data_IF_196522784888
#
_entry.id   IF_196522784888
#
_cell.length_a   1.000
_cell.length_b   1.000
_cell.length_c   1.000
_cell.angle_alpha   90.00
_cell.angle_beta   90.00
_cell.angle_gamma   90.00
#
_symmetry.space_group_name_H-M   'P 1'
#
loop_
_entity.id
_entity.type
_entity.pdbx_description
1 polymer ?
#
# COMPACT_ATOMS: atom_id res chain seq x y z
N UNK A 1 -14.59 5.91 -7.94
CA UNK A 1 -13.70 5.28 -7.21
C UNK A 1 -13.84 3.69 -6.85
N UNK A 2 -13.27 2.91 -7.40
CA UNK A 2 -13.44 1.60 -7.19
C UNK A 2 -12.55 0.97 -5.86
N UNK A 3 -13.74 0.88 -4.90
CA UNK A 3 -12.99 0.45 -3.52
C UNK A 3 -12.23 -0.87 -3.87
N UNK A 4 -12.36 -1.57 -5.06
CA UNK A 4 -11.98 -3.39 -5.13
C UNK A 4 -10.07 -3.12 -5.78
N UNK A 5 -10.23 -1.60 -6.66
CA UNK A 5 -8.63 -1.52 -7.43
C UNK A 5 -7.69 -2.05 -6.68
N UNK A 6 -7.26 -1.87 -5.47
CA UNK A 6 -5.95 -2.77 -4.89
C UNK A 6 -6.02 -4.01 -5.02
N UNK A 7 -7.13 -4.96 -4.83
CA UNK A 7 -6.99 -6.28 -4.86
C UNK A 7 -7.14 -6.88 -6.52
N UNK A 8 -8.00 -6.04 -7.19
CA UNK A 8 -7.71 -6.13 -8.55
C UNK A 8 -6.32 -5.82 -8.76
N UNK A 9 -5.73 -4.89 -8.62
CA UNK A 9 -4.19 -5.15 -9.52
C UNK A 9 -3.00 -5.66 -8.57
N UNK A 10 -3.30 -6.14 -7.36
CA UNK A 10 -2.35 -7.25 -6.47
C UNK A 10 -2.91 -8.77 -7.14
N UNK A 11 -4.14 -8.86 -7.28
CA UNK A 11 -4.53 -10.24 -8.27
C UNK A 11 -3.48 -9.98 -9.57
N UNK A 12 -3.66 -9.06 -9.95
CA UNK A 12 -3.06 -9.34 -11.69
C UNK A 12 -1.86 -9.26 -11.38
N UNK A 13 -0.53 -8.67 -10.84
CA UNK A 13 0.46 -9.14 -10.16
C UNK A 13 1.10 -9.85 -9.65
N UNK A 14 0.41 -10.62 -9.21
CA UNK A 14 0.18 -12.15 -8.78
C UNK A 14 0.32 -13.24 -9.64
N UNK A 15 -1.19 -13.21 -10.65
CA UNK A 15 -1.01 -13.94 -12.01
C UNK A 15 0.30 -13.59 -12.94
N UNK A 16 0.93 -12.44 -12.94
CA UNK A 16 1.55 -11.76 -13.75
C UNK A 16 3.24 -12.26 -13.17
N UNK A 17 3.26 -12.71 -11.75
CA UNK A 17 4.39 -12.81 -11.11
C UNK A 17 4.49 -14.46 -11.23
N UNK A 18 3.42 -15.39 -11.42
CA UNK A 18 3.06 -16.53 -11.50
C UNK A 18 3.81 -17.35 -13.33
N UNK A 19 3.31 -16.55 -13.92
CA UNK A 19 3.41 -16.28 -15.37
C UNK A 19 4.96 -16.12 -15.67
N UNK A 20 5.76 -15.33 -14.69
CA UNK A 20 6.62 -14.70 -15.31
C UNK A 20 7.85 -15.95 -14.80
N UNK A 21 7.28 -16.13 -13.21
CA UNK A 21 8.25 -17.44 -12.99
C UNK A 21 8.24 -18.62 -13.49
N UNK A 22 7.66 -18.81 -14.23
CA UNK A 22 8.01 -20.32 -15.06
C UNK A 22 8.98 -20.18 -16.38
N UNK A 23 9.21 -18.78 -16.34
CA UNK A 23 10.42 -18.50 -17.11
C UNK A 23 11.77 -19.18 -16.25
N UNK A 24 12.73 -19.93 -17.50
CA UNK A 24 13.81 -20.23 -16.41
C UNK A 24 15.18 -19.41 -16.24
N UNK A 25 15.02 -18.20 -17.24
CA UNK A 25 15.91 -17.53 -17.31
C UNK A 25 15.59 -16.08 -16.72
N UNK A 26 16.48 -15.58 -15.77
CA UNK A 26 16.52 -14.60 -14.57
C UNK A 26 16.13 -13.56 -15.85
N UNK A 27 17.38 -13.15 -17.00
CA UNK A 27 16.97 -12.25 -17.61
C UNK A 27 16.12 -12.05 -18.18
N UNK A 28 15.29 -12.58 -18.78
CA UNK A 28 13.82 -12.95 -19.20
C UNK A 28 13.03 -12.51 -18.48
N UNK A 29 13.01 -12.89 -17.04
CA UNK A 29 11.62 -12.43 -16.38
C UNK A 29 11.81 -10.74 -16.11
N UNK A 30 13.04 -10.60 -16.01
CA UNK A 30 13.26 -9.25 -15.59
C UNK A 30 13.25 -8.07 -16.82
N UNK A 31 13.12 -8.54 -17.87
CA UNK A 31 13.20 -7.64 -19.34
C UNK A 31 11.24 -7.95 -19.61
N UNK A 32 10.60 -9.23 -19.42
CA UNK A 32 9.18 -9.10 -19.24
C UNK A 32 8.66 -8.48 -18.05
N UNK A 33 8.92 -7.80 -16.64
CA UNK A 33 8.49 -6.98 -15.85
C UNK A 33 9.11 -5.68 -16.74
N UNK A 34 9.76 -5.20 -16.86
CA UNK A 34 9.89 -4.19 -17.70
C UNK A 34 9.27 -3.43 -18.30
N UNK A 35 9.06 -5.21 -19.81
CA UNK A 35 8.12 -4.65 -20.65
C UNK A 35 6.80 -4.73 -20.39
N UNK A 36 6.00 -4.98 -19.11
CA UNK A 36 5.06 -5.01 -18.81
C UNK A 36 4.67 -3.57 -18.04
N UNK A 37 6.18 -3.06 -17.27
CA UNK A 37 5.61 -1.85 -16.83
C UNK A 37 5.62 -0.32 -17.98
N UNK A 38 6.64 -0.79 -18.99
CA UNK A 38 6.52 0.13 -20.12
C UNK A 38 4.78 -0.07 -20.96
N UNK A 39 4.51 -0.92 -21.06
CA UNK A 39 3.50 -1.30 -22.13
C UNK A 39 1.77 -0.83 -20.95
N UNK A 40 2.01 -0.89 -19.40
CA UNK A 40 0.87 -0.53 -18.90
C UNK A 40 0.76 1.02 -18.91
N UNK A 41 2.21 1.59 -18.61
CA UNK A 41 2.55 2.87 -19.00
C UNK A 41 2.00 3.75 -19.92
N UNK A 42 2.15 3.38 -21.24
CA UNK A 42 1.52 4.02 -22.71
C UNK A 42 0.53 3.67 -22.72
N UNK A 43 0.14 2.48 -22.22
CA UNK A 43 -1.56 2.26 -22.84
C UNK A 43 -2.60 2.69 -22.33
N UNK A 44 -2.60 3.46 -21.42
CA UNK A 44 -2.94 4.35 -20.49
C UNK A 44 -4.79 3.63 -20.59
N UNK A 45 -4.65 2.70 -19.74
CA UNK A 45 -6.27 1.73 -19.56
C UNK A 45 -6.64 2.45 -18.19
N UNK A 46 -7.54 3.86 -18.74
CA UNK A 46 -7.96 4.68 -17.59
C UNK A 46 -8.91 3.70 -16.57
N UNK A 47 -8.90 3.89 -14.95
CA UNK A 47 -8.42 4.65 -13.99
C UNK A 47 -6.99 2.97 -13.49
N UNK A 48 -7.26 2.56 -14.33
CA UNK A 48 -6.83 1.09 -13.48
C UNK A 48 -4.43 0.97 -13.43
N UNK A 49 -4.62 1.65 -15.11
CA UNK A 49 -3.13 1.30 -15.31
C UNK A 49 -2.22 2.18 -14.15
N UNK A 50 -3.00 3.39 -13.96
CA UNK A 50 -1.90 3.97 -12.96
C UNK A 50 -1.36 3.58 -11.98
N UNK A 51 -2.58 2.78 -11.26
CA UNK A 51 -2.21 2.06 -9.99
C UNK A 51 -1.59 0.79 -10.23
N UNK A 52 -1.51 0.43 -11.75
CA UNK A 52 -0.57 -1.02 -11.61
C UNK A 52 0.91 -0.32 -11.79
N UNK A 53 0.92 0.69 -12.42
CA UNK A 53 2.04 1.47 -12.55
C UNK A 53 2.69 1.81 -11.20
N UNK A 54 1.88 2.43 -10.18
CA UNK A 54 2.19 2.74 -8.84
C UNK A 54 2.65 1.64 -8.29
N UNK A 55 2.45 0.48 -8.46
CA UNK A 55 2.58 -0.57 -7.38
C UNK A 55 3.02 -1.88 -7.92
N UNK A 56 3.80 -1.80 -8.92
CA UNK A 56 4.56 -2.65 -9.37
C UNK A 56 6.38 -3.11 -8.70
N UNK A 57 6.80 -1.47 -8.53
CA UNK A 57 8.02 -1.23 -8.00
C UNK A 57 8.19 -2.37 -6.68
N UNK A 58 6.73 -1.57 -5.63
CA UNK A 58 6.37 -2.25 -4.61
C UNK A 58 6.87 -3.70 -4.23
N UNK A 59 5.55 -4.40 -5.28
CA UNK A 59 5.64 -5.47 -5.01
C UNK A 59 6.78 -6.05 -5.65
N UNK A 60 7.51 -6.15 -6.49
CA UNK A 60 8.65 -6.39 -6.90
C UNK A 60 9.50 -6.42 -5.58
N UNK A 61 9.64 -5.48 -5.51
CA UNK A 61 10.80 -5.15 -3.83
C UNK A 61 10.31 -5.99 -2.89
N UNK A 62 9.36 -5.85 -2.67
CA UNK A 62 8.66 -6.92 -1.12
C UNK A 62 8.58 -8.30 -1.31
N UNK A 63 8.40 -9.01 -2.78
CA UNK A 63 8.85 -9.74 -3.39
C UNK A 63 10.47 -10.41 -3.72
N UNK A 64 10.90 -9.85 -3.87
CA UNK A 64 13.14 -9.86 -3.60
C UNK A 64 12.78 -9.78 -2.20
N UNK A 65 12.63 -8.84 -1.54
CA UNK A 65 12.58 -8.94 0.16
C UNK A 65 12.56 -10.45 0.68
N UNK A 66 11.23 -10.83 0.52
CA UNK A 66 11.02 -12.08 1.24
C UNK A 66 11.76 -12.93 1.04
N UNK A 67 12.43 -12.94 0.48
CA UNK A 67 13.63 -14.06 -0.29
C UNK A 67 15.06 -14.36 0.26
N UNK A 68 14.68 -12.91 1.01
CA UNK A 68 16.19 -12.49 1.61
C UNK A 68 15.83 -11.75 3.38
N UNK A 69 15.38 -13.50 4.12
CA UNK A 69 14.46 -13.38 5.40
C UNK A 69 15.87 -12.31 6.53
N UNK A 70 17.46 -12.52 5.72
CA UNK A 70 18.46 -11.68 7.38
C UNK A 70 19.12 -10.67 6.99
N UNK A 71 18.21 -9.86 5.74
CA UNK A 71 19.02 -8.49 5.23
C UNK A 71 18.01 -7.49 5.75
N UNK A 72 18.18 -7.23 7.26
CA UNK A 72 17.52 -5.90 7.40
C UNK A 72 18.43 -4.74 7.36
N UNK A 73 18.49 -3.99 6.53
CA UNK A 73 19.16 -2.71 6.30
C UNK A 73 19.66 -2.10 7.67
N UNK A 74 20.46 -1.42 7.67
CA UNK A 74 21.98 -1.28 8.65
C UNK A 74 20.09 0.27 9.59
N UNK A 75 20.58 0.36 10.64
CA UNK A 75 19.82 1.48 11.29
C UNK A 75 19.67 2.95 10.86
N UNK A 76 21.34 3.61 10.61
CA UNK A 76 21.59 4.37 10.28
C UNK A 76 20.94 4.45 8.79
N UNK A 77 20.70 3.55 7.53
CA UNK A 77 20.10 4.05 6.09
C UNK A 77 18.74 3.93 7.04
N UNK A 78 18.09 3.27 7.65
CA UNK A 78 16.26 3.19 7.95
C UNK A 78 15.99 4.63 8.55
N UNK A 79 17.13 5.15 9.34
CA UNK A 79 16.74 6.81 10.02
C UNK A 79 16.72 7.23 9.18
N UNK A 80 17.59 7.40 7.86
CA UNK A 80 18.29 8.37 6.78
C UNK A 80 17.11 8.63 5.83
N UNK A 81 16.56 7.31 5.69
CA UNK A 81 15.37 7.31 4.66
C UNK A 81 14.17 7.61 5.22
N UNK A 82 14.17 7.53 6.85
CA UNK A 82 12.93 7.98 7.57
C UNK A 82 12.99 9.63 7.54
N UNK A 83 14.23 10.15 7.62
CA UNK A 83 13.97 11.59 7.97
C UNK A 83 14.28 12.57 6.30
N UNK A 84 14.68 11.29 5.09
CA UNK A 84 13.84 11.90 3.62
C UNK A 84 12.66 11.94 3.63
N UNK A 85 12.02 10.82 4.17
CA UNK A 85 10.43 10.20 3.88
C UNK A 85 9.66 11.81 4.57
N UNK A 86 10.39 12.24 6.00
CA UNK A 86 9.56 13.56 6.59
C UNK A 86 9.54 14.91 5.47
N UNK A 87 10.51 14.95 4.82
CA UNK A 87 11.56 15.90 4.60
C UNK A 87 10.81 16.38 2.96
N UNK A 88 10.05 14.83 2.33
CA UNK A 88 9.21 14.79 0.88
C UNK A 88 7.59 15.08 1.63
N UNK A 89 7.20 14.57 2.77
CA UNK A 89 5.82 14.99 2.88
C UNK A 89 5.80 16.44 3.32
N UNK A 90 7.07 17.21 4.09
CA UNK A 90 6.45 18.23 4.51
C UNK A 90 6.38 19.74 3.14
N UNK A 91 6.62 19.13 1.90
CA UNK A 91 6.91 19.53 0.52
C UNK A 91 5.39 18.92 -0.18
N UNK A 92 4.52 17.73 0.22
CA UNK A 92 4.17 17.29 -0.44
C UNK A 92 2.21 18.50 -0.70
N UNK A 93 2.64 18.25 -1.65
CA UNK A 93 0.92 18.87 -2.42
C UNK A 93 -0.35 18.14 -3.13
N UNK A 94 -1.61 18.47 -3.00
CA UNK A 94 -2.30 17.65 -4.12
C UNK A 94 -1.89 17.83 -5.35
N UNK A 95 -1.22 18.90 -5.49
CA UNK A 95 -0.61 19.42 -7.13
C UNK A 95 0.07 17.98 -7.50
N UNK A 96 1.31 17.45 -6.78
CA UNK A 96 2.45 17.01 -6.58
C UNK A 96 2.06 15.35 -6.26
N UNK A 97 0.42 15.09 -6.72
CA UNK A 97 0.13 14.19 -6.30
C UNK A 97 -0.32 12.82 -7.66
N UNK A 98 0.12 11.77 -7.23
CA UNK A 98 0.04 10.35 -8.58
C UNK A 98 -1.64 10.89 -8.78
N UNK A 99 -2.60 11.00 -8.07
CA UNK A 99 -3.80 11.23 -8.65
C UNK A 99 -4.32 12.13 -9.97
N UNK A 100 -3.49 13.01 -10.10
CA UNK A 100 -3.59 14.28 -11.39
C UNK A 100 -2.76 13.80 -12.55
N UNK A 101 -1.70 12.66 -12.48
CA UNK A 101 -0.86 12.03 -13.01
C UNK A 101 -1.56 11.51 -14.54
N UNK A 102 -1.48 11.90 -15.64
CA UNK A 102 -1.86 11.27 -16.96
C UNK A 102 -0.54 10.69 -17.58
N UNK A 103 -1.22 9.20 -17.39
CA UNK A 103 -0.55 8.10 -18.34
C UNK A 103 -0.24 8.20 -19.49
N UNK A 104 0.68 7.98 -20.50
CA UNK A 104 0.89 8.02 -21.79
C UNK A 104 1.90 9.03 -22.53
N UNK A 105 2.49 9.91 -21.78
CA UNK A 105 3.19 10.70 -21.89
C UNK A 105 4.25 11.22 -20.87
N UNK A 106 5.56 11.05 -21.38
CA UNK A 106 6.69 10.57 -20.36
C UNK A 106 6.94 12.05 -21.00
N UNK A 107 6.36 13.20 -19.63
CA UNK A 107 6.50 14.20 -19.53
C UNK A 107 8.07 14.73 -18.37
N UNK A 108 8.33 15.65 -18.05
CA UNK A 108 9.40 15.57 -16.56
C UNK A 108 8.36 16.30 -15.59
N UNK A 109 7.21 16.77 -15.89
CA UNK A 109 6.11 16.78 -14.65
C UNK A 109 5.62 15.08 -14.20
N UNK A 110 5.81 14.37 -14.96
CA UNK A 110 4.90 12.95 -14.83
C UNK A 110 6.26 12.02 -13.93
N UNK A 111 7.60 12.28 -14.48
CA UNK A 111 8.50 11.65 -14.09
C UNK A 111 9.09 11.95 -12.44
N UNK A 112 8.72 13.76 -12.40
CA UNK A 112 8.45 14.07 -11.00
C UNK A 112 7.93 13.74 -9.93
N UNK A 113 6.60 13.91 -10.43
CA UNK A 113 5.21 12.80 -9.79
C UNK A 113 5.65 11.46 -9.43
N UNK A 114 6.21 11.06 -10.46
CA UNK A 114 6.57 9.30 -9.76
C UNK A 114 7.64 9.25 -9.41
N UNK A 115 8.81 9.70 -9.36
CA UNK A 115 10.03 10.19 -8.13
C UNK A 115 9.45 10.51 -7.00
N UNK A 116 8.44 11.26 -6.52
CA UNK A 116 8.22 11.67 -5.58
C UNK A 116 7.67 10.52 -4.87
N UNK A 117 6.29 10.16 -5.48
CA UNK A 117 5.55 8.70 -5.03
C UNK A 117 6.25 7.88 -4.89
N UNK A 118 7.35 7.12 -5.29
CA UNK A 118 8.18 6.26 -5.19
C UNK A 118 9.03 6.24 -4.01
N UNK A 119 9.53 7.75 -4.05
CA UNK A 119 10.17 8.58 -2.60
C UNK A 119 9.46 8.22 -1.68
N UNK A 120 8.49 8.90 -1.67
CA UNK A 120 7.48 8.64 -0.30
C UNK A 120 7.37 7.01 -0.15
N UNK A 121 6.50 6.51 -1.01
CA UNK A 121 6.44 4.94 -0.60
C UNK A 121 7.74 3.88 0.18
N UNK A 122 8.68 4.41 -0.58
CA UNK A 122 9.87 3.28 0.27
C UNK A 122 10.42 3.78 0.90
N UNK A 123 10.28 5.38 1.48
CA UNK A 123 11.26 5.79 2.82
C UNK A 123 9.94 5.63 3.54
N UNK A 124 8.87 5.57 3.37
CA UNK A 124 7.39 5.50 4.24
C UNK A 124 7.50 3.62 4.84
N UNK A 125 7.96 3.19 4.04
CA UNK A 125 8.14 1.63 4.31
C UNK A 125 9.51 1.30 5.41
N UNK A 126 10.53 2.28 4.98
CA UNK A 126 11.64 2.35 5.78
C UNK A 126 11.50 3.12 7.31
N UNK A 127 10.54 3.80 7.52
CA UNK A 127 10.30 4.65 8.81
C UNK A 127 9.19 3.27 9.45
N UNK A 128 8.43 2.38 9.08
CA UNK A 128 7.69 1.03 9.57
C UNK A 128 8.69 -0.03 9.77
N UNK A 129 9.61 -0.23 9.23
CA UNK A 129 10.55 -1.59 8.98
C UNK A 129 11.61 -0.51 10.47
N UNK A 130 12.14 0.55 10.72
CA UNK A 130 12.39 1.55 11.80
C UNK A 130 11.78 0.71 13.30
N UNK A 131 10.24 1.48 13.11
CA UNK A 131 9.48 1.00 14.22
C UNK A 131 9.10 -0.21 14.85
N UNK A 132 8.91 -0.96 13.96
CA UNK A 132 9.38 -2.46 14.61
C UNK A 132 10.56 -3.44 14.47
N UNK A 133 11.85 -2.62 14.53
CA UNK A 133 12.81 -2.97 14.75
C UNK A 133 13.01 -2.45 15.84
N UNK A 134 13.07 -1.40 16.54
CA UNK A 134 12.44 -1.32 17.78
C UNK A 134 11.51 -1.50 18.74
N UNK A 135 10.66 -1.76 18.30
CA UNK A 135 9.29 -2.48 19.26
C UNK A 135 9.73 -3.57 19.54
N UNK A 136 9.89 -4.30 20.66
CA UNK A 136 9.86 -5.01 21.52
C UNK A 136 8.66 -6.13 21.22
N UNK A 137 9.07 -7.20 20.52
CA UNK A 137 8.40 -8.40 20.15
C UNK A 137 8.11 -9.06 21.35
N UNK A 138 8.40 -8.93 22.58
CA UNK A 138 8.18 -9.19 23.89
C UNK A 138 7.27 -8.85 24.51
N UNK A 139 6.15 -8.66 24.87
CA UNK A 139 4.70 -7.22 25.41
C UNK A 139 4.01 -7.53 25.01
N UNK A 140 2.56 -6.44 25.48
CA UNK A 140 1.37 -6.30 25.82
C UNK A 140 1.28 -5.99 24.57
N UNK A 141 2.24 -4.76 23.85
CA UNK A 141 1.85 -4.45 21.92
C UNK A 141 1.84 -5.13 21.07
N UNK A 142 3.15 -6.39 21.36
CA UNK A 142 3.24 -7.66 19.96
C UNK A 142 1.94 -8.13 19.64
N UNK A 143 1.48 -8.29 20.58
CA UNK A 143 0.11 -9.75 20.26
C UNK A 143 -0.81 -8.66 19.49
N UNK A 144 -1.10 -7.17 20.52
CA UNK A 144 -1.96 -6.57 19.53
C UNK A 144 -1.64 -5.67 18.38
N UNK A 145 -0.19 -5.43 18.06
CA UNK A 145 -0.30 -5.29 16.30
C UNK A 145 0.15 -6.44 15.67
N UNK A 146 0.22 -7.97 16.23
CA UNK A 146 -0.09 -9.14 15.26
C UNK A 146 -1.35 -9.27 14.61
N UNK A 147 -2.42 -8.84 15.91
CA UNK A 147 -3.86 -8.73 15.51
C UNK A 147 -4.42 -7.54 14.68
N UNK A 148 -3.55 -6.41 14.52
CA UNK A 148 -3.82 -5.25 13.75
C UNK A 148 -3.37 -6.19 12.23
N UNK A 149 -2.35 -6.87 11.96
CA UNK A 149 -1.88 -6.88 10.43
C UNK A 149 -2.81 -8.14 10.25
N UNK A 150 -3.05 -9.25 10.58
CA UNK A 150 -4.12 -10.59 10.62
C UNK A 150 -4.89 -9.61 10.07
N UNK A 151 -5.76 -8.30 10.26
CA UNK A 151 -6.64 -7.80 9.89
C UNK A 151 -6.70 -6.67 9.00
N UNK A 152 -5.63 -6.56 8.50
CA UNK A 152 -5.58 -5.28 7.42
C UNK A 152 -6.52 -5.29 6.44
N UNK A 153 -6.64 -6.44 5.76
CA UNK A 153 -7.54 -6.67 4.49
C UNK A 153 -8.99 -6.35 4.86
N UNK A 154 -9.37 -6.62 6.64
CA UNK A 154 -10.61 -6.25 7.06
C UNK A 154 -11.07 -4.61 6.91
N UNK A 155 -9.72 -4.10 8.10
CA UNK A 155 -9.49 -2.88 8.14
C UNK A 155 -9.96 -2.00 6.30
N UNK A 156 -8.69 -3.12 5.70
CA UNK A 156 -8.94 -1.90 4.36
C UNK A 156 -10.19 -1.88 3.37
N UNK A 157 -11.27 -3.06 3.76
CA UNK A 157 -12.30 -2.91 3.09
C UNK A 157 -13.22 -1.88 3.94
N UNK A 158 -13.57 -2.03 5.34
CA UNK A 158 -14.13 -1.51 6.33
C UNK A 158 -13.91 -0.05 5.88
N UNK A 159 -12.61 0.38 6.04
CA UNK A 159 -12.31 1.55 5.78
C UNK A 159 -12.57 2.70 4.70
N UNK A 160 -12.61 2.39 3.64
CA UNK A 160 -13.24 2.12 2.11
C UNK A 160 -14.69 2.92 2.95
N UNK A 161 -15.51 2.32 2.84
CA UNK A 161 -17.01 2.40 3.67
C UNK A 161 -17.10 3.56 4.10
N UNK A 162 -16.13 3.60 5.54
CA UNK A 162 -16.23 4.89 6.18
C UNK A 162 -15.58 5.66 5.48
N UNK A 163 -14.64 6.18 4.67
CA UNK A 163 -14.61 7.16 4.09
C UNK A 163 -15.65 7.93 3.35
N UNK A 164 -16.10 6.37 2.47
CA UNK A 164 -17.46 7.32 1.80
C UNK A 164 -18.42 7.81 2.63
N UNK A 165 -19.17 7.21 3.66
CA UNK A 165 -20.04 7.74 4.48
C UNK A 165 -19.59 8.75 5.18
N UNK A 166 -18.18 9.49 5.93
CA UNK A 166 -17.69 10.69 5.74
C UNK A 166 -17.64 11.87 5.38
N UNK A 167 -17.47 11.72 3.41
CA UNK A 167 -17.53 12.14 2.41
C UNK A 167 -18.88 12.36 2.36
N UNK A 168 -20.14 11.70 2.30
CA UNK A 168 -21.43 12.25 2.45
C UNK A 168 -21.97 13.00 3.51
N UNK A 169 -21.45 12.62 4.77
CA UNK A 169 -21.79 13.70 5.66
C UNK A 169 -21.04 14.87 5.57
N UNK A 170 -19.90 15.55 4.53
CA UNK A 170 -19.43 16.92 4.33
C UNK A 170 -18.32 17.26 5.54
N UNK A 171 -17.53 16.09 6.06
CA UNK A 171 -16.78 15.79 6.52
C UNK A 171 -15.41 16.29 6.19
N UNK A 172 -15.17 16.73 5.35
CA UNK A 172 -13.90 17.47 4.56
C UNK A 172 -12.93 18.36 5.74
N UNK A 173 -11.61 17.91 5.76
CA UNK A 173 -10.71 19.02 6.92
C UNK A 173 -9.40 18.84 6.06
N UNK A 174 -9.25 20.36 5.94
CA UNK A 174 -7.80 20.62 5.27
C UNK A 174 -6.54 20.50 5.70
N UNK A 175 -6.78 20.58 6.94
CA UNK A 175 -5.94 20.74 8.50
C UNK A 175 -5.32 19.16 8.71
N UNK A 176 -4.19 19.05 8.07
CA UNK A 176 -3.12 17.86 8.61
C UNK A 176 -3.62 17.24 10.09
N UNK A 177 -3.85 17.64 11.37
CA UNK A 177 -4.10 17.28 12.25
C UNK A 177 -5.57 16.68 12.68
N UNK A 178 -6.57 17.16 12.11
CA UNK A 178 -7.48 16.68 12.39
C UNK A 178 -7.89 15.50 11.07
N UNK A 179 -7.43 15.37 9.49
CA UNK A 179 -7.34 14.20 8.92
C UNK A 179 -6.38 12.94 9.75
N UNK A 180 -5.85 13.21 10.52
CA UNK A 180 -4.89 12.44 11.32
C UNK A 180 -5.89 11.95 12.51
N UNK A 181 -6.56 12.62 13.30
CA UNK A 181 -7.19 11.64 14.16
C UNK A 181 -8.67 11.73 13.58
N UNK A 182 -9.15 11.95 12.52
CA UNK A 182 -10.46 10.98 12.25
C UNK A 182 -9.77 9.64 11.18
N UNK A 183 -8.63 9.78 11.10
CA UNK A 183 -7.77 8.34 10.60
C UNK A 183 -7.99 7.90 11.78
N UNK A 184 -7.44 8.01 12.85
CA UNK A 184 -7.06 6.99 13.73
C UNK A 184 -8.60 6.73 14.48
N UNK A 185 -9.86 7.67 14.84
CA UNK A 185 -11.20 7.04 14.71
C UNK A 185 -11.97 5.99 13.89
N UNK A 186 -11.45 6.59 12.58
CA UNK A 186 -12.11 5.71 10.86
C UNK A 186 -11.23 3.94 11.62
N UNK A 187 -9.66 4.03 12.27
CA UNK A 187 -9.15 2.88 12.38
C UNK A 187 -9.72 2.43 13.44
N UNK A 188 -10.01 2.73 14.40
CA UNK A 188 -10.54 2.32 15.65
C UNK A 188 -11.91 1.83 15.81
N UNK A 189 -12.65 2.28 14.54
CA UNK A 189 -14.63 2.19 14.79
C UNK A 189 -13.94 0.40 13.48
N UNK A 190 -13.39 0.80 12.33
CA UNK A 190 -12.79 -0.77 11.92
C UNK A 190 -12.73 -1.70 12.35
N UNK A 191 -11.69 -1.32 13.14
CA UNK A 191 -10.95 -2.59 14.15
C UNK A 191 -12.39 -3.28 15.12
N UNK A 192 -13.27 -2.18 15.42
CA UNK A 192 -14.39 -2.95 16.35
C UNK A 192 -15.14 -3.25 15.85
N UNK A 193 -15.93 -2.85 14.16
CA UNK A 193 -16.63 -3.76 13.62
C UNK A 193 -16.34 -4.84 13.26
N UNK A 194 -14.65 -4.75 12.63
CA UNK A 194 -14.02 -6.34 12.12
C UNK A 194 -14.46 -7.46 13.11
N UNK A 195 -13.75 -7.40 14.88
CA UNK A 195 -14.16 -7.70 15.64
C UNK A 195 -15.35 -8.24 15.61
N UNK A 196 -16.35 -7.10 15.46
CA UNK A 196 -18.04 -7.78 15.57
C UNK A 196 -18.66 -8.93 14.93
N UNK A 197 -18.07 -8.58 13.71
CA UNK A 197 -18.28 -9.68 12.40
C UNK A 197 -17.69 -11.02 12.79
N UNK A 198 -16.67 -10.35 13.18
CA UNK A 198 -15.82 -11.72 13.03
C UNK A 198 -16.28 -13.11 14.31
N UNK A 199 -17.19 -12.38 15.44
CA UNK A 199 -17.42 -13.07 16.44
C UNK A 199 -18.90 -13.93 15.48
N UNK A 200 -19.50 -13.45 14.67
CA UNK A 200 -20.60 -14.15 13.76
C UNK A 200 -19.70 -15.39 12.62
N UNK A 201 -19.84 -16.33 12.90
CA UNK A 201 -19.46 -17.38 11.35
C UNK A 201 -19.84 -17.12 10.19
N UNK A 202 -20.89 -16.77 10.32
CA UNK A 202 -21.99 -16.76 9.13
C UNK A 202 -21.39 -15.34 8.40
N UNK A 203 -21.48 -14.18 8.78
CA UNK A 203 -21.17 -12.79 8.37
C UNK A 203 -19.62 -13.05 8.37
N UNK A 204 -18.34 -13.46 8.87
CA UNK A 204 -17.11 -13.62 8.69
C UNK A 204 -16.96 -14.30 7.82
N UNK A 205 -17.46 -15.42 7.28
CA UNK A 205 -17.21 -15.89 5.66
C UNK A 205 -17.68 -14.85 4.52
N UNK A 206 -19.13 -14.63 4.93
CA UNK A 206 -19.95 -13.80 3.22
C UNK A 206 -18.63 -12.29 3.35
N UNK A 207 -18.44 -11.60 4.65
CA UNK A 207 -18.66 -10.35 4.39
C UNK A 207 -16.51 -10.46 4.13
N UNK A 208 -15.76 -11.39 5.16
CA UNK A 208 -14.52 -11.12 5.45
C UNK A 208 -13.92 -12.25 4.52
N UNK A 209 -14.09 -13.11 3.92
CA UNK A 209 -13.71 -14.61 3.21
C UNK A 209 -13.37 -15.18 4.68
N UNK A 210 -12.94 -15.47 5.47
CA UNK A 210 -12.92 -16.21 6.73
C UNK A 210 -13.08 -17.30 6.66
N UNK A 211 -11.86 -18.34 6.31
CA UNK A 211 -11.66 -19.96 6.56
C UNK A 211 -12.58 -20.27 8.08
N UNK A 212 -13.17 -21.08 7.97
CA UNK A 212 -13.40 -21.57 9.27
C UNK A 212 -12.60 -22.67 9.35
N UNK A 213 -11.80 -22.86 10.10
CA UNK A 213 -11.03 -23.65 10.78
C UNK A 213 -11.83 -24.61 11.78
#
# INVERSE_FOLDING_TARGET
MNVTWYLFVLFLLLVFARIFDSIPWKAVRIIAWCVLYVVVFFVDFEPDSLYIVGMTPFFLVGRWWRNKEKMYPSTIVLVLLSLIFLAICSQWTFENSVYDMHLGQLSGLVVRQLAIFYSCGFCGISLVLLVFKYCPTEGRIAPLIAKVVQRTLDLYVLQIYAIMLLNRIGIATDKIVYCMLVAIIIMSFCFAVSSLIRKNRFLSQLILGARIK
#
